data_IF_660891533957
#
_entry.id   IF_660891533957
#
_cell.length_a   1.000
_cell.length_b   1.000
_cell.length_c   1.000
_cell.angle_alpha   90.00
_cell.angle_beta   90.00
_cell.angle_gamma   90.00
#
_symmetry.space_group_name_H-M   'P 1'
#
loop_
_entity.id
_entity.type
_entity.pdbx_description
1 polymer ?
#
# COMPACT_ATOMS: atom_id res chain seq x y z
N UNK A 1 3.47 10.55 2.05
CA UNK A 1 3.26 8.68 2.07
C UNK A 1 1.84 8.99 2.37
N UNK A 2 1.17 9.68 1.28
CA UNK A 2 -0.16 9.48 1.54
C UNK A 2 -0.88 9.14 0.08
N UNK A 3 -0.60 8.46 -0.35
CA UNK A 3 -1.11 8.05 -1.43
C UNK A 3 -1.68 6.15 -1.47
N UNK A 4 -1.37 6.37 0.06
CA UNK A 4 -1.36 4.26 -0.17
C UNK A 4 -2.12 4.12 1.24
N UNK A 5 -3.35 3.84 1.70
CA UNK A 5 -4.05 3.24 3.01
C UNK A 5 -3.53 2.05 3.17
N UNK A 6 -3.24 1.63 4.15
CA UNK A 6 -2.77 -0.11 4.61
C UNK A 6 -4.02 -0.88 5.40
N UNK A 7 -4.35 -1.51 4.26
CA UNK A 7 -5.82 -2.23 5.15
C UNK A 7 -5.20 -3.48 5.81
N UNK A 8 -4.09 -4.20 5.14
CA UNK A 8 -3.52 -5.26 6.00
C UNK A 8 -2.50 -5.31 6.57
N UNK A 9 -1.84 -5.94 7.59
CA UNK A 9 -0.76 -6.49 7.67
C UNK A 9 0.11 -8.22 7.66
N UNK A 10 0.72 -8.18 6.91
CA UNK A 10 0.67 -10.06 6.95
C UNK A 10 2.35 -9.73 7.64
N UNK A 11 2.83 -11.15 7.89
CA UNK A 11 4.29 -11.38 8.67
C UNK A 11 5.56 -11.28 7.32
N UNK A 12 6.17 -10.36 7.81
CA UNK A 12 7.33 -10.16 5.99
C UNK A 12 8.03 -12.05 6.46
N UNK A 13 7.62 -13.05 4.99
CA UNK A 13 8.69 -13.78 5.14
C UNK A 13 10.51 -13.37 5.59
N UNK A 14 10.66 -12.30 5.19
CA UNK A 14 12.60 -11.86 5.33
C UNK A 14 12.83 -10.67 6.03
N UNK A 15 13.34 -10.10 6.43
CA UNK A 15 13.38 -8.70 7.44
C UNK A 15 13.76 -7.61 6.13
N UNK A 16 14.16 -8.11 5.06
CA UNK A 16 14.12 -7.31 3.71
C UNK A 16 12.89 -6.89 3.34
N UNK A 17 12.03 -7.22 3.50
CA UNK A 17 10.32 -7.51 2.99
C UNK A 17 9.79 -6.60 4.37
N UNK A 18 10.22 -5.91 5.32
CA UNK A 18 9.55 -5.70 6.41
C UNK A 18 9.23 -4.33 5.80
N UNK A 19 8.14 -3.52 5.74
CA UNK A 19 7.79 -2.32 5.69
C UNK A 19 7.04 -1.95 4.11
N UNK A 20 7.63 -3.18 3.06
CA UNK A 20 7.36 -3.29 1.98
C UNK A 20 6.08 -3.81 1.81
N UNK A 21 5.05 -2.86 0.75
CA UNK A 21 4.06 -3.28 -0.24
C UNK A 21 4.58 -4.29 -0.96
N UNK A 22 3.10 -5.34 0.04
CA UNK A 22 3.26 -6.78 -0.61
C UNK A 22 2.42 -6.88 -2.04
N UNK A 23 0.95 -6.38 -1.71
CA UNK A 23 0.36 -6.61 -2.64
C UNK A 23 -0.37 -5.08 -2.80
N UNK A 24 -1.25 -5.05 -3.88
CA UNK A 24 -2.45 -3.97 -3.93
C UNK A 24 -3.63 -4.65 -4.14
N UNK A 25 -4.86 -4.25 -3.27
CA UNK A 25 -5.71 -5.09 -3.41
C UNK A 25 -7.15 -3.77 -3.97
N UNK A 26 -6.67 -2.41 -3.82
CA UNK A 26 -7.40 -1.19 -5.00
C UNK A 26 -6.48 -0.85 -4.93
N UNK A 27 -6.27 -0.30 -6.96
CA UNK A 27 -5.83 -0.01 -7.56
C UNK A 27 -6.28 2.09 -6.99
N UNK A 28 -5.28 3.01 -6.49
CA UNK A 28 -5.40 4.28 -6.51
C UNK A 28 -5.43 4.72 -7.72
N UNK A 29 -6.11 5.82 -7.71
CA UNK A 29 -6.04 6.91 -9.14
C UNK A 29 -5.87 8.14 -8.50
N UNK A 30 -4.89 9.06 -9.26
CA UNK A 30 -5.07 10.74 -9.29
C UNK A 30 -4.82 11.13 -10.56
N UNK A 31 -5.88 12.39 -10.97
CA UNK A 31 -6.30 12.87 -11.99
C UNK A 31 -5.48 14.72 -11.63
N UNK A 32 -4.33 14.51 -12.47
CA UNK A 32 -3.58 15.69 -12.32
C UNK A 32 -2.72 15.93 -10.90
N UNK A 33 -3.43 17.14 -10.09
CA UNK A 33 -2.88 17.20 -8.85
C UNK A 33 -4.06 16.17 -7.26
N UNK A 34 -5.13 16.05 -7.83
CA UNK A 34 -6.13 15.67 -7.30
C UNK A 34 -6.37 14.16 -7.21
N UNK A 35 -6.42 13.74 -5.84
CA UNK A 35 -6.37 12.17 -5.57
C UNK A 35 -7.87 12.25 -5.70
N UNK A 36 -8.09 10.83 -6.56
CA UNK A 36 -9.73 10.53 -6.80
C UNK A 36 -9.92 9.41 -6.08
N UNK A 37 -8.68 8.26 -6.24
CA UNK A 37 -9.34 7.27 -4.56
C UNK A 37 -7.08 6.72 -4.38
N UNK A 38 -7.42 6.57 -2.89
CA UNK A 38 -6.15 6.08 -2.41
C UNK A 38 -6.22 5.20 -2.65
N UNK A 39 -4.82 4.13 -3.10
CA UNK A 39 -4.35 2.84 -3.44
C UNK A 39 -4.41 2.18 -2.09
N UNK A 40 -5.61 1.00 -2.01
CA UNK A 40 -5.29 0.11 -0.49
C UNK A 40 -4.24 -0.96 -0.67
N UNK A 41 -3.49 -0.70 -0.04
CA UNK A 41 -2.31 -1.74 -0.07
C UNK A 41 -2.03 -2.68 1.31
N UNK A 42 -1.57 -3.95 0.84
CA UNK A 42 -1.06 -5.39 1.95
C UNK A 42 0.36 -4.71 2.31
N UNK A 43 0.48 -3.91 3.57
CA UNK A 43 1.97 -3.81 3.92
C UNK A 43 2.48 -5.07 4.87
N UNK A 44 3.97 -5.42 4.53
CA UNK A 44 4.43 -6.63 5.35
C UNK A 44 4.68 -5.63 6.49
N UNK A 45 5.02 -6.67 8.35
CA UNK A 45 5.60 -6.04 8.97
C UNK A 45 6.59 -7.02 9.61
#
# INVERSE_FOLDING_TARGET
TDLHEAVAQVQAPNEESKGKIIDVVEKGYILNEKVLRFAKVVVAN
#
